data_IF_436340369348
#
_entry.id   IF_436340369348
#
_cell.length_a   1.000
_cell.length_b   1.000
_cell.length_c   1.000
_cell.angle_alpha   90.00
_cell.angle_beta   90.00
_cell.angle_gamma   90.00
#
_symmetry.space_group_name_H-M   'P 1'
#
loop_
_entity.id
_entity.type
_entity.pdbx_description
1 polymer ?
#
# COMPACT_ATOMS: atom_id res chain seq x y z
N UNK A 1 -4.12 28.26 12.90
CA UNK A 1 -4.79 27.53 12.34
C UNK A 1 -3.99 25.75 12.44
N UNK A 2 -3.93 25.07 13.55
CA UNK A 2 -2.85 23.68 13.20
C UNK A 2 -3.69 22.71 12.33
N UNK A 3 -3.10 22.31 11.11
CA UNK A 3 -3.72 20.97 9.90
C UNK A 3 -4.31 19.66 11.28
N UNK A 4 -3.66 19.59 12.39
CA UNK A 4 -3.93 18.49 13.36
C UNK A 4 -5.25 18.86 14.06
N UNK A 5 -5.89 19.75 14.42
CA UNK A 5 -6.42 20.20 15.24
C UNK A 5 -7.99 20.11 14.33
N UNK A 6 -7.71 20.26 12.86
CA UNK A 6 -9.23 20.32 11.79
C UNK A 6 -9.19 18.53 11.93
N UNK A 7 -8.18 18.22 11.60
CA UNK A 7 -8.27 16.68 11.29
C UNK A 7 -9.00 15.85 12.03
N UNK A 8 -8.15 16.38 13.46
CA UNK A 8 -9.02 15.34 14.67
C UNK A 8 -10.42 15.54 14.65
N UNK A 9 -10.92 17.28 14.83
CA UNK A 9 -12.23 17.66 14.84
C UNK A 9 -13.21 16.63 13.26
N UNK A 10 -12.20 16.30 12.39
CA UNK A 10 -12.73 15.87 11.34
C UNK A 10 -13.06 14.06 11.43
N UNK A 11 -12.48 13.55 12.10
CA UNK A 11 -12.54 12.40 12.60
C UNK A 11 -13.64 12.24 13.80
N UNK A 12 -13.59 13.22 14.89
CA UNK A 12 -14.74 13.25 15.85
C UNK A 12 -15.80 13.33 14.96
N UNK A 13 -15.94 14.30 13.93
CA UNK A 13 -17.06 14.65 13.41
C UNK A 13 -17.71 13.25 12.47
N UNK A 14 -16.63 12.51 12.14
CA UNK A 14 -17.12 11.04 11.35
C UNK A 14 -17.19 10.11 12.29
N UNK A 15 -16.43 9.71 13.19
CA UNK A 15 -17.07 8.67 14.19
C UNK A 15 -18.50 9.32 15.12
N UNK A 16 -18.83 10.06 15.15
CA UNK A 16 -20.24 11.09 15.48
C UNK A 16 -21.72 10.16 14.21
N UNK A 17 -20.80 10.46 13.19
CA UNK A 17 -21.97 9.88 12.39
C UNK A 17 -21.80 8.53 12.02
N UNK A 18 -20.90 7.62 12.13
CA UNK A 18 -20.79 5.87 11.93
C UNK A 18 -20.29 5.80 13.06
N UNK A 19 -21.10 3.87 13.21
CA UNK A 19 -20.51 3.39 14.52
C UNK A 19 -19.23 2.90 14.35
N UNK A 20 -18.01 3.46 14.28
CA UNK A 20 -16.89 3.25 14.00
C UNK A 20 -15.59 4.22 14.94
N UNK A 21 -15.09 3.35 15.84
CA UNK A 21 -13.44 4.21 16.56
C UNK A 21 -13.08 4.92 15.82
N UNK A 22 -12.01 6.11 16.47
CA UNK A 22 -11.12 6.79 15.58
C UNK A 22 -10.27 5.95 15.75
N UNK A 23 -9.92 5.13 16.61
CA UNK A 23 -8.71 4.04 16.13
C UNK A 23 -8.94 3.47 14.84
N UNK A 24 -10.16 2.66 14.29
CA UNK A 24 -10.79 2.18 13.26
C UNK A 24 -10.57 3.26 12.17
N UNK A 25 -10.82 4.33 12.61
CA UNK A 25 -10.86 5.07 11.38
C UNK A 25 -10.03 5.43 10.47
N UNK A 26 -8.64 6.05 11.77
CA UNK A 26 -7.15 6.03 11.46
C UNK A 26 -6.80 4.69 10.57
N UNK A 27 -7.20 3.54 11.04
CA UNK A 27 -6.56 2.73 10.04
C UNK A 27 -7.33 2.12 9.29
N UNK A 28 -8.60 2.44 9.04
CA UNK A 28 -9.07 2.46 7.50
C UNK A 28 -8.19 3.82 6.73
N UNK A 29 -8.34 4.89 7.07
CA UNK A 29 -7.53 5.70 6.77
C UNK A 29 -6.00 5.44 5.66
N UNK A 30 -5.31 5.00 7.18
CA UNK A 30 -3.75 4.53 6.87
C UNK A 30 -3.76 3.18 5.68
N UNK A 31 -5.12 2.59 5.75
CA UNK A 31 -5.11 1.33 4.47
C UNK A 31 -5.43 1.68 3.21
N UNK A 32 -5.77 2.61 3.09
CA UNK A 32 -6.62 3.78 1.96
C UNK A 32 -5.44 3.96 1.22
N UNK A 33 -4.80 4.84 2.26
CA UNK A 33 -3.39 5.46 1.59
C UNK A 33 -2.62 4.74 0.87
N UNK A 34 -2.28 3.76 1.78
CA UNK A 34 -1.07 2.41 1.66
C UNK A 34 -1.80 1.62 0.06
N UNK A 35 -2.67 0.93 0.09
CA UNK A 35 -3.53 0.38 -1.26
C UNK A 35 -3.55 1.77 -2.61
N UNK A 36 -3.62 3.03 -1.91
CA UNK A 36 -3.65 4.06 -3.10
C UNK A 36 -1.90 3.94 -3.81
N UNK A 37 -1.36 4.17 -2.90
CA UNK A 37 0.37 4.21 -3.30
C UNK A 37 0.66 2.91 -3.99
N UNK A 38 0.06 1.77 -3.69
CA UNK A 38 0.57 0.42 -3.99
C UNK A 38 0.08 0.43 -5.36
N UNK A 39 -1.21 0.73 -5.23
CA UNK A 39 -1.62 0.71 -7.02
C UNK A 39 -0.89 1.88 -7.98
N UNK A 40 -0.44 3.14 -7.51
CA UNK A 40 0.25 4.35 -8.62
C UNK A 40 2.07 3.25 -8.73
N UNK A 41 2.34 2.31 -7.69
CA UNK A 41 3.72 1.85 -7.91
C UNK A 41 3.36 0.60 -8.81
N UNK A 42 2.24 -0.07 -8.93
CA UNK A 42 1.62 -1.20 -10.12
C UNK A 42 1.81 -0.78 -11.31
N UNK A 43 1.09 0.48 -11.37
CA UNK A 43 1.07 1.07 -12.15
C UNK A 43 2.38 1.76 -12.83
N UNK A 44 3.28 1.85 -12.70
CA UNK A 44 5.03 2.14 -12.72
C UNK A 44 5.28 1.13 -13.35
N UNK A 45 5.37 -0.25 -12.75
CA UNK A 45 5.75 -1.53 -12.15
C UNK A 45 5.40 -2.46 -14.10
N UNK A 46 3.60 -2.06 -14.73
CA UNK A 46 3.31 -2.81 -15.40
C UNK A 46 3.97 -1.70 -16.82
N UNK A 47 4.27 -0.15 -16.65
CA UNK A 47 4.54 0.63 -17.83
C UNK A 47 6.57 0.39 -17.34
N UNK A 48 6.97 -0.70 -17.20
CA UNK A 48 8.20 -0.81 -16.87
C UNK A 48 9.28 0.39 -16.40
N UNK A 49 8.66 1.54 -15.66
CA UNK A 49 9.38 2.29 -15.03
C UNK A 49 9.94 2.76 -13.82
N UNK A 50 9.50 1.43 -13.24
CA UNK A 50 10.57 1.39 -11.94
C UNK A 50 10.61 0.00 -11.71
N UNK A 51 11.47 -0.62 -11.26
CA UNK A 51 12.09 -1.81 -10.59
C UNK A 51 11.71 -2.49 -9.67
N UNK A 52 11.13 -3.79 -9.17
CA UNK A 52 10.70 -4.00 -7.75
C UNK A 52 11.51 -3.46 -6.62
N UNK A 53 12.94 -3.59 -6.92
CA UNK A 53 13.68 -3.00 -5.43
C UNK A 53 13.31 -1.48 -5.55
N UNK A 54 12.95 -0.68 -6.37
CA UNK A 54 12.89 0.99 -6.09
C UNK A 54 11.33 0.87 -5.59
N UNK A 55 10.14 0.17 -6.12
CA UNK A 55 8.76 -0.35 -4.78
C UNK A 55 9.13 -0.38 -3.66
N UNK A 56 9.81 -1.79 -3.44
CA UNK A 56 9.53 -1.81 -1.99
C UNK A 56 10.49 -1.04 -1.15
N UNK A 57 11.13 0.01 -1.72
CA UNK A 57 11.92 1.21 -0.84
C UNK A 57 10.51 2.00 -0.50
N UNK A 58 9.63 2.38 -1.40
CA UNK A 58 9.22 3.80 -1.31
C UNK A 58 7.89 3.10 -1.12
N UNK A 59 7.82 1.95 -1.06
CA UNK A 59 6.79 1.40 -0.09
C UNK A 59 7.22 1.24 0.93
N UNK A 60 8.36 0.80 1.86
CA UNK A 60 9.10 0.80 2.74
C UNK A 60 8.79 -0.95 3.15
N UNK A 61 8.78 -1.73 2.39
CA UNK A 61 7.89 -3.26 2.56
C UNK A 61 9.17 -3.99 1.95
N UNK A 62 8.91 -5.22 2.23
CA UNK A 62 10.24 -6.23 1.55
C UNK A 62 9.43 -6.76 0.18
N UNK A 63 10.90 -6.74 -0.41
CA UNK A 63 10.09 -7.45 -1.71
C UNK A 63 9.31 -9.04 -1.75
N UNK A 64 9.81 -9.44 -0.94
CA UNK A 64 8.84 -10.47 -0.85
C UNK A 64 7.33 -10.52 -1.08
N UNK A 65 6.96 -9.52 0.23
CA UNK A 65 5.40 -8.62 0.38
C UNK A 65 4.95 -7.96 -1.24
N UNK A 66 6.08 -7.43 -1.48
CA UNK A 66 5.54 -6.89 -3.30
C UNK A 66 4.79 -8.48 -3.95
N UNK A 67 5.93 -9.32 -4.13
CA UNK A 67 5.82 -10.57 -5.33
C UNK A 67 4.51 -11.14 -4.45
N UNK A 68 4.02 -11.25 -3.41
CA UNK A 68 3.11 -11.54 -2.91
C UNK A 68 1.41 -11.16 -3.62
N UNK A 69 2.00 -9.37 -3.83
CA UNK A 69 0.73 -8.52 -3.69
C UNK A 69 0.25 -8.89 -5.65
N UNK A 70 2.18 -8.93 -6.38
CA UNK A 70 1.87 -9.52 -7.82
C UNK A 70 0.61 -10.72 -8.17
N UNK A 71 1.16 -11.57 -7.40
CA UNK A 71 0.54 -12.54 -7.50
C UNK A 71 -0.72 -12.81 -7.49
N UNK A 72 -0.94 -12.18 -5.95
CA UNK A 72 -2.51 -12.09 -5.97
C UNK A 72 -3.52 -11.57 -6.60
N UNK A 73 -3.12 -10.44 -7.46
CA UNK A 73 -3.28 -9.52 -8.57
C UNK A 73 -3.03 -10.33 -10.31
N UNK A 74 -2.76 -11.46 -10.04
CA UNK A 74 -2.32 -12.30 -11.06
C UNK A 74 -1.56 -11.35 -11.86
N UNK A 75 -0.47 -10.55 -11.76
CA UNK A 75 0.25 -10.03 -12.68
C UNK A 75 1.65 -10.97 -12.72
N UNK A 76 2.15 -11.41 -14.09
CA UNK A 76 3.32 -11.73 -14.29
C UNK A 76 4.58 -11.02 -14.00
N UNK A 77 5.00 -11.88 -13.54
CA UNK A 77 6.60 -11.12 -13.25
C UNK A 77 7.55 -12.60 -13.20
N UNK A 78 9.07 -12.24 -13.39
CA UNK A 78 9.99 -13.39 -13.54
C UNK A 78 10.30 -13.97 -12.20
N UNK A 79 10.05 -14.98 -11.61
CA UNK A 79 10.28 -15.68 -10.70
C UNK A 79 11.30 -16.35 -11.12
N UNK A 80 12.42 -15.96 -10.22
CA UNK A 80 13.78 -16.22 -10.28
C UNK A 80 14.19 -17.54 -9.81
N UNK A 81 13.85 -18.99 -10.87
CA UNK A 81 14.00 -20.04 -10.85
C UNK A 81 15.66 -20.33 -10.73
N UNK A 82 16.03 -20.53 -9.41
CA UNK A 82 17.65 -21.36 -9.35
C UNK A 82 17.03 -22.64 -9.68
N UNK A 83 16.89 -23.17 -11.01
CA UNK A 83 17.63 -23.97 -11.19
C UNK A 83 19.16 -24.50 -10.22
N UNK A 84 18.35 -25.98 -9.47
CA UNK A 84 19.43 -26.36 -8.60
C UNK A 84 19.77 -27.28 -9.92
N UNK A 85 21.18 -27.24 -10.38
CA UNK A 85 21.81 -28.31 -11.27
C UNK A 85 22.23 -28.83 -10.41
N UNK A 86 21.97 -30.33 -10.06
CA UNK A 86 22.02 -31.34 -9.44
C UNK A 86 22.91 -32.38 -10.35
#
# INVERSE_FOLDING_TARGET
MSSLSNIKTEIENYKNTSNLTELQIVEKLKNYYFNKRVSENLKLYKKGKKKVSDITKDLKMSPRKFYAILEKKNIQHKKYNKKRES
#
